data_IF_235466210492
#
_entry.id   IF_235466210492
#
_cell.length_a   1.000
_cell.length_b   1.000
_cell.length_c   1.000
_cell.angle_alpha   90.00
_cell.angle_beta   90.00
_cell.angle_gamma   90.00
#
_symmetry.space_group_name_H-M   'P 1'
#
loop_
_entity.id
_entity.type
_entity.pdbx_description
1 polymer ?
#
# COMPACT_ATOMS: atom_id res chain seq x y z
N UNK A 1 10.53 10.63 2.85
CA UNK A 1 9.35 10.02 3.70
C UNK A 1 8.37 10.91 4.06
N UNK A 2 8.29 12.10 4.64
CA UNK A 2 7.59 13.22 4.94
C UNK A 2 6.75 13.74 4.07
N UNK A 3 7.65 13.68 3.08
CA UNK A 3 6.35 14.57 1.65
C UNK A 3 5.45 13.07 1.27
N UNK A 4 5.86 11.85 1.30
CA UNK A 4 4.70 10.46 1.34
C UNK A 4 3.30 10.51 1.76
N UNK A 5 3.69 10.32 2.92
CA UNK A 5 2.62 10.38 4.06
C UNK A 5 1.53 11.64 4.15
N UNK A 6 2.65 13.17 4.23
CA UNK A 6 1.94 14.35 4.00
C UNK A 6 0.36 14.05 2.85
N UNK A 7 1.00 13.49 1.56
CA UNK A 7 0.48 13.56 0.40
C UNK A 7 -0.46 12.73 0.09
N UNK A 8 -0.17 11.21 1.20
CA UNK A 8 -1.23 10.53 1.84
C UNK A 8 -2.54 10.89 2.15
N UNK A 9 -1.72 11.55 3.35
CA UNK A 9 -2.47 12.45 4.21
C UNK A 9 -3.53 13.23 3.52
N UNK A 10 -3.30 14.22 2.95
CA UNK A 10 -4.18 15.09 1.57
C UNK A 10 -5.46 14.44 1.74
N UNK A 11 -5.07 12.56 0.37
CA UNK A 11 -5.83 12.40 -0.01
C UNK A 11 -7.08 11.62 1.18
N UNK A 12 -6.17 11.06 2.42
CA UNK A 12 -7.22 10.92 3.56
C UNK A 12 -8.24 11.37 4.48
N UNK A 13 -7.63 12.92 4.30
CA UNK A 13 -8.49 14.10 4.98
C UNK A 13 -9.62 14.12 4.79
N UNK A 14 -10.21 13.47 3.24
CA UNK A 14 -11.96 13.08 2.83
C UNK A 14 -12.42 12.36 3.83
N UNK A 15 -11.74 11.24 4.75
CA UNK A 15 -12.22 10.76 5.57
C UNK A 15 -12.19 10.66 6.92
N UNK A 16 -11.37 11.95 7.12
CA UNK A 16 -11.00 12.56 8.44
C UNK A 16 -9.97 11.56 9.12
N UNK A 17 -9.54 10.65 8.05
CA UNK A 17 -8.43 9.86 8.06
C UNK A 17 -6.83 10.49 8.86
N UNK A 18 -5.67 10.09 9.93
CA UNK A 18 -4.63 10.58 9.72
C UNK A 18 -3.52 9.74 10.07
N UNK A 19 -2.72 9.25 9.11
CA UNK A 19 -1.79 8.62 9.03
C UNK A 19 -0.72 9.38 9.74
N UNK A 20 -0.18 8.86 11.05
CA UNK A 20 0.72 9.03 12.06
C UNK A 20 2.08 7.99 11.65
N UNK A 21 3.20 8.65 11.03
CA UNK A 21 4.50 7.58 11.50
C UNK A 21 5.33 7.79 12.44
N UNK A 22 5.07 6.83 13.06
CA UNK A 22 5.69 5.78 14.27
C UNK A 22 7.28 6.15 14.45
N UNK A 23 7.68 5.23 13.52
CA UNK A 23 9.57 4.56 13.26
C UNK A 23 9.17 4.79 11.61
N UNK A 24 10.76 5.08 11.07
CA UNK A 24 11.55 4.54 10.10
C UNK A 24 12.55 3.62 10.73
N UNK A 25 12.49 2.53 10.55
CA UNK A 25 13.47 1.61 10.70
C UNK A 25 13.83 0.75 9.26
N UNK A 26 15.49 0.68 9.24
CA UNK A 26 16.15 -0.12 8.04
C UNK A 26 16.42 -1.28 8.65
N UNK A 27 15.89 -2.13 7.57
CA UNK A 27 16.42 -3.80 7.86
C UNK A 27 16.62 -4.68 6.71
N UNK A 28 17.55 -5.17 6.99
CA UNK A 28 17.71 -6.12 5.91
C UNK A 28 16.41 -7.10 5.20
N UNK A 29 15.83 -7.27 3.88
CA UNK A 29 14.89 -8.45 3.52
C UNK A 29 15.23 -9.61 4.09
N UNK A 30 14.54 -10.65 5.09
CA UNK A 30 14.80 -12.02 5.37
C UNK A 30 14.89 -13.28 4.20
N UNK A 31 14.02 -12.87 3.19
CA UNK A 31 14.25 -13.45 2.04
C UNK A 31 14.51 -13.18 0.81
N UNK A 32 15.06 -12.39 0.29
CA UNK A 32 15.44 -11.57 -1.29
C UNK A 32 15.83 -12.76 -2.29
N UNK A 33 16.14 -13.47 -1.98
CA UNK A 33 16.08 -14.71 -3.01
C UNK A 33 15.13 -15.27 -3.88
N UNK A 34 14.16 -15.74 -2.94
CA UNK A 34 12.93 -16.20 -3.59
C UNK A 34 11.86 -15.07 -4.24
N UNK A 35 11.95 -13.65 -3.54
CA UNK A 35 11.59 -12.78 -3.63
C UNK A 35 11.92 -12.30 -5.28
N UNK A 36 13.16 -12.02 -5.65
CA UNK A 36 13.45 -11.52 -7.19
C UNK A 36 13.32 -12.92 -7.88
N UNK A 37 13.28 -14.39 -7.26
CA UNK A 37 12.98 -15.29 -8.28
C UNK A 37 11.83 -15.05 -8.49
N UNK A 38 10.83 -14.74 -8.14
CA UNK A 38 9.17 -14.75 -8.66
C UNK A 38 8.75 -13.36 -9.46
N UNK A 39 9.90 -12.46 -8.69
CA UNK A 39 9.66 -10.94 -10.00
C UNK A 39 10.36 -10.79 -11.41
N UNK A 40 11.31 -11.93 -11.55
CA UNK A 40 11.55 -12.51 -12.82
C UNK A 40 11.17 -13.49 -13.12
N UNK A 41 9.86 -13.93 -13.17
CA UNK A 41 9.49 -15.43 -13.20
C UNK A 41 9.95 -16.65 -13.35
N UNK A 42 10.32 -16.79 -12.59
CA UNK A 42 11.18 -18.10 -12.50
C UNK A 42 10.72 -18.86 -11.29
N UNK A 43 9.69 -18.23 -10.85
CA UNK A 43 8.89 -19.20 -9.88
C UNK A 43 7.36 -18.07 -9.45
N UNK A 44 6.08 -18.86 -9.40
CA UNK A 44 5.19 -17.95 -9.17
C UNK A 44 5.24 -16.66 -7.98
N UNK A 45 4.42 -15.64 -8.12
CA UNK A 45 4.05 -14.48 -7.42
C UNK A 45 3.11 -15.22 -6.33
N UNK A 46 2.89 -15.13 -5.25
CA UNK A 46 2.38 -15.93 -4.13
C UNK A 46 2.28 -14.90 -3.14
N UNK A 47 1.21 -14.56 -2.40
CA UNK A 47 0.91 -13.63 -0.68
C UNK A 47 2.49 -13.96 0.05
N UNK A 48 3.15 -15.29 0.35
CA UNK A 48 3.56 -16.42 1.32
C UNK A 48 4.94 -16.16 0.62
N UNK A 49 5.02 -15.23 -0.56
CA UNK A 49 6.83 -15.22 -0.86
C UNK A 49 6.86 -13.42 -1.31
N UNK A 50 5.88 -12.70 -1.44
CA UNK A 50 5.68 -11.63 -1.09
C UNK A 50 6.11 -11.14 0.56
N UNK A 51 5.28 -12.39 1.44
CA UNK A 51 5.75 -11.87 2.79
C UNK A 51 6.97 -12.25 3.08
N UNK A 52 7.57 -12.64 2.05
CA UNK A 52 9.11 -13.93 2.60
C UNK A 52 10.25 -12.85 2.65
N UNK A 53 10.51 -11.17 1.91
CA UNK A 53 11.02 -10.51 2.38
C UNK A 53 10.99 -9.66 4.01
N UNK A 54 9.74 -9.35 4.48
CA UNK A 54 9.18 -9.03 5.81
C UNK A 54 9.86 -9.27 6.92
N UNK A 55 11.03 -8.33 7.32
CA UNK A 55 11.18 -8.42 8.44
C UNK A 55 10.37 -8.65 9.67
N UNK A 56 10.25 -9.27 10.74
CA UNK A 56 9.36 -9.55 11.92
C UNK A 56 9.46 -8.94 13.31
N UNK A 57 10.79 -8.34 13.82
CA UNK A 57 11.36 -8.19 15.24
C UNK A 57 10.67 -6.67 15.19
N UNK A 58 11.06 -5.59 14.44
CA UNK A 58 10.61 -4.07 14.38
C UNK A 58 9.21 -3.78 14.25
N UNK A 59 8.38 -4.55 13.97
CA UNK A 59 6.85 -4.70 13.52
C UNK A 59 6.09 -3.84 14.68
N UNK A 60 5.16 -2.97 14.27
CA UNK A 60 4.26 -2.57 15.71
C UNK A 60 2.70 -3.36 15.31
N UNK A 61 3.08 -4.10 16.52
CA UNK A 61 1.76 -5.51 16.75
C UNK A 61 0.54 -5.43 16.28
N UNK A 62 -0.41 -5.65 15.62
CA UNK A 62 -2.09 -5.09 15.46
C UNK A 62 -1.93 -3.72 14.52
N UNK A 63 -0.97 -3.27 14.55
CA UNK A 63 -1.07 -2.05 13.94
C UNK A 63 -0.58 -2.22 12.65
N UNK A 64 -0.36 -1.06 11.41
CA UNK A 64 0.24 -0.71 10.39
C UNK A 64 1.05 -0.87 10.10
N UNK A 65 1.65 -1.80 9.31
CA UNK A 65 3.77 -1.35 8.98
C UNK A 65 3.25 -1.35 7.59
N UNK A 66 4.52 -0.45 7.11
CA UNK A 66 4.90 -0.10 5.70
C UNK A 66 5.89 -0.91 5.01
N UNK A 67 6.36 -1.61 4.14
CA UNK A 67 7.39 -2.07 4.22
C UNK A 67 8.15 -1.26 2.60
N UNK A 68 9.26 -0.79 2.84
CA UNK A 68 9.56 0.26 1.43
C UNK A 68 10.80 -1.14 1.05
N UNK A 69 10.62 -1.25 -0.43
CA UNK A 69 11.91 -1.98 -1.28
C UNK A 69 12.12 -0.97 -2.53
N UNK A 70 13.21 -1.47 -2.95
CA UNK A 70 13.67 -0.70 -3.89
C UNK A 70 12.75 -0.88 -5.22
N UNK A 71 12.60 -2.18 -5.62
CA UNK A 71 11.81 -2.38 -6.83
C UNK A 71 11.29 -3.45 -6.93
N UNK A 72 9.91 -3.58 -7.15
CA UNK A 72 9.03 -4.48 -7.51
C UNK A 72 8.62 -4.92 -8.79
N UNK A 73 9.76 -4.94 -9.36
CA UNK A 73 9.45 -5.05 -11.13
C UNK A 73 8.59 -4.54 -11.63
N UNK A 74 8.09 -5.86 -13.08
CA UNK A 74 6.75 -5.03 -13.63
C UNK A 74 5.30 -5.85 -12.81
N UNK A 75 5.20 -6.27 -11.49
CA UNK A 75 4.21 -7.06 -10.87
C UNK A 75 2.98 -5.97 -10.81
N UNK A 76 3.70 -5.29 -9.39
CA UNK A 76 2.43 -3.99 -9.30
C UNK A 76 3.31 -2.86 -8.59
N UNK A 77 2.51 -1.80 -8.49
CA UNK A 77 2.60 -0.29 -7.96
C UNK A 77 2.80 -0.84 -6.14
N UNK A 78 1.95 -1.54 -5.88
CA UNK A 78 2.21 -1.77 -4.05
C UNK A 78 1.19 -2.97 -3.82
N UNK A 79 1.33 -3.54 -2.90
CA UNK A 79 -0.01 -4.77 -2.24
C UNK A 79 -0.17 -4.34 -0.60
N UNK A 80 -1.14 -5.03 -0.35
CA UNK A 80 -1.57 -5.02 0.82
C UNK A 80 -1.66 -6.12 1.09
N UNK A 81 -1.13 -7.15 2.06
CA UNK A 81 -1.05 -8.55 2.78
C UNK A 81 -2.21 -8.24 3.78
N UNK A 82 -3.37 -8.58 3.99
CA UNK A 82 -4.39 -8.90 4.63
C UNK A 82 -3.99 -9.38 5.92
N UNK A 83 -3.23 -11.03 5.76
CA UNK A 83 -2.71 -12.19 6.51
C UNK A 83 -1.71 -11.94 7.32
N UNK A 84 -1.28 -10.64 6.92
CA UNK A 84 -0.01 -9.67 7.46
C UNK A 84 -0.31 -8.67 8.04
N UNK A 85 -1.55 -7.93 8.06
CA UNK A 85 -1.78 -6.55 8.11
C UNK A 85 -0.60 -5.64 7.87
N UNK A 86 0.11 -6.14 6.66
CA UNK A 86 1.27 -4.94 6.33
C UNK A 86 0.79 -4.78 4.64
N UNK A 87 1.24 -3.45 4.54
CA UNK A 87 1.87 -2.99 2.86
C UNK A 87 3.00 -3.02 2.55
N UNK A 88 3.26 -3.28 1.45
CA UNK A 88 4.72 -3.61 0.52
C UNK A 88 4.44 -2.41 -0.44
N UNK A 89 5.49 -1.20 -0.40
CA UNK A 89 5.08 -0.26 -0.85
C UNK A 89 7.21 0.19 -1.75
N UNK A 90 6.84 -0.07 -3.23
CA UNK A 90 8.25 -0.09 -3.95
C UNK A 90 8.69 1.31 -4.46
N UNK A 91 9.66 1.64 -4.25
CA UNK A 91 10.28 3.07 -5.06
C UNK A 91 10.07 2.81 -6.30
N UNK A 92 10.08 1.74 -7.26
CA UNK A 92 10.17 1.31 -8.64
C UNK A 92 8.78 0.50 -8.56
N UNK A 93 8.15 0.92 -9.75
CA UNK A 93 7.04 -0.11 -9.94
C UNK A 93 7.30 -0.34 -11.67
N UNK A 94 5.81 -1.25 -11.74
CA UNK A 94 6.29 -1.22 -13.06
C UNK A 94 5.71 -0.35 -14.39
N UNK A 95 5.46 1.01 -13.95
CA UNK A 95 5.40 2.52 -14.77
C UNK A 95 6.83 3.50 -14.41
N UNK A 96 7.68 2.85 -13.49
CA UNK A 96 8.83 3.85 -13.49
C UNK A 96 8.99 4.19 -11.83
N UNK A 97 9.74 5.21 -11.36
CA UNK A 97 9.86 5.61 -10.10
C UNK A 97 8.35 5.81 -9.77
N UNK A 98 8.44 5.49 -8.39
CA UNK A 98 7.21 5.98 -7.36
C UNK A 98 7.35 7.79 -6.82
N UNK A 99 7.23 8.42 -7.28
CA UNK A 99 7.43 10.03 -7.06
C UNK A 99 6.65 10.07 -5.68
N UNK A 100 7.26 10.59 -4.64
CA UNK A 100 5.89 10.60 -3.19
C UNK A 100 5.37 12.13 -3.40
N UNK A 101 5.72 13.00 -4.40
CA UNK A 101 4.28 13.85 -4.28
C UNK A 101 3.62 13.78 -6.06
N UNK A 102 3.81 12.79 -6.74
CA UNK A 102 2.80 12.27 -7.27
C UNK A 102 2.09 10.94 -7.26
N UNK A 103 2.66 9.80 -8.15
CA UNK A 103 1.91 8.56 -7.88
C UNK A 103 2.46 7.86 -6.55
N UNK A 104 3.59 8.00 -6.15
CA UNK A 104 4.07 7.14 -5.37
C UNK A 104 2.97 7.59 -3.55
N UNK A 105 2.76 8.94 -3.46
CA UNK A 105 1.42 8.94 -2.08
C UNK A 105 -0.02 8.40 -2.80
N UNK A 106 -0.65 8.93 -4.47
CA UNK A 106 -1.63 7.76 -4.18
C UNK A 106 -1.92 6.59 -4.33
N UNK A 107 -0.62 5.66 -4.77
CA UNK A 107 -0.65 3.96 -4.49
C UNK A 107 -0.48 4.16 -3.35
N UNK A 108 0.46 4.52 -2.34
CA UNK A 108 0.29 3.50 -0.87
C UNK A 108 -0.68 4.42 -0.56
N UNK A 109 -1.74 5.60 -0.98
CA UNK A 109 -2.70 5.75 -0.08
C UNK A 109 -3.97 4.43 -0.44
N UNK A 110 -3.88 4.15 -2.24
CA UNK A 110 -4.66 3.02 -2.20
C UNK A 110 -4.17 2.00 -1.61
N UNK A 111 -3.38 1.09 -0.98
CA UNK A 111 -2.67 0.15 -0.76
C UNK A 111 -3.17 0.18 1.17
N UNK A 112 -3.30 1.47 1.24
CA UNK A 112 -3.67 1.86 2.64
C UNK A 112 -5.28 1.64 2.68
N UNK A 113 -6.37 1.89 1.51
CA UNK A 113 -7.65 1.59 1.30
C UNK A 113 -7.91 0.31 1.33
N UNK A 114 -6.82 -0.82 1.23
CA UNK A 114 -7.10 -2.48 1.25
C UNK A 114 -6.95 -2.39 2.71
N UNK A 115 -6.16 -2.07 3.29
CA UNK A 115 -5.54 -2.20 4.59
C UNK A 115 -7.08 -1.55 5.63
N UNK A 116 -8.38 -0.86 5.09
CA UNK A 116 -9.38 -0.11 5.49
C UNK A 116 -10.71 -0.96 4.99
N UNK A 117 -10.17 -2.30 4.61
CA UNK A 117 -11.41 -3.09 3.71
C UNK A 117 -12.07 -2.56 3.06
N UNK A 118 -11.36 -1.66 2.11
CA UNK A 118 -11.80 -1.21 0.94
C UNK A 118 -11.31 -1.74 -0.14
N UNK A 119 -12.58 -2.26 -1.36
CA UNK A 119 -12.07 -3.46 -2.66
C UNK A 119 -12.12 -2.00 -4.00
N UNK A 120 -11.78 -2.92 -4.66
CA UNK A 120 -11.44 -2.25 -6.24
C UNK A 120 -12.48 -1.81 -6.66
N UNK A 121 -12.79 -0.53 -7.00
CA UNK A 121 -13.93 -0.14 -8.10
C UNK A 121 -13.69 -0.53 -9.70
N UNK A 122 -14.59 -0.65 -10.24
CA UNK A 122 -14.34 -0.50 -11.96
C UNK A 122 -13.90 0.47 -12.47
N UNK A 123 -12.78 0.82 -13.09
CA UNK A 123 -12.18 2.18 -13.77
C UNK A 123 -12.92 3.18 -14.48
N UNK A 124 -14.33 2.71 -14.69
CA UNK A 124 -15.09 3.79 -15.21
C UNK A 124 -15.60 4.63 -14.06
N UNK A 125 -15.78 4.35 -12.91
CA UNK A 125 -15.30 5.47 -11.87
C UNK A 125 -14.32 6.31 -11.47
N UNK A 126 -14.19 6.95 -12.60
CA UNK A 126 -13.64 8.25 -12.62
C UNK A 126 -12.62 9.27 -11.24
N UNK A 127 -11.43 8.92 -11.33
CA UNK A 127 -10.34 9.64 -10.28
C UNK A 127 -10.47 9.19 -9.10
N UNK A 128 -11.54 7.69 -8.88
CA UNK A 128 -12.04 6.48 -7.62
C UNK A 128 -10.24 6.19 -7.44
N UNK A 129 -9.78 6.67 -6.24
CA UNK A 129 -8.88 5.87 -5.25
C UNK A 129 -8.63 4.77 -5.55
N UNK A 130 -9.70 4.04 -5.03
CA UNK A 130 -10.31 1.88 -5.78
C UNK A 130 -10.02 1.82 -6.91
N UNK A 131 -9.93 2.39 -7.98
CA UNK A 131 -10.15 2.09 -9.47
C UNK A 131 -8.86 1.80 -9.82
N UNK A 132 -8.51 0.42 -9.86
CA UNK A 132 -6.84 0.49 -10.40
C UNK A 132 -6.86 0.37 -11.63
N UNK A 133 -5.69 0.55 -12.40
CA UNK A 133 -5.48 0.71 -13.73
C UNK A 133 -5.75 2.09 -14.75
N UNK A 134 -6.51 3.35 -13.63
CA UNK A 134 -7.22 4.01 -14.70
C UNK A 134 -5.58 5.10 -15.33
N UNK A 135 -4.76 4.74 -15.28
CA UNK A 135 -3.53 5.59 -14.82
C UNK A 135 -3.38 6.90 -15.30
N UNK A 136 -4.26 7.42 -16.71
CA UNK A 136 -4.45 8.48 -17.32
C UNK A 136 -5.70 9.26 -16.07
N UNK A 137 -6.15 9.32 -15.54
CA UNK A 137 -7.06 10.12 -14.37
C UNK A 137 -6.21 10.20 -12.97
N UNK A 138 -6.08 11.62 -12.27
CA UNK A 138 -6.52 11.46 -10.95
C UNK A 138 -7.12 10.77 -9.57
N UNK A 139 -6.60 9.77 -9.35
CA UNK A 139 -6.99 9.21 -8.48
C UNK A 139 -7.16 8.94 -7.52
N UNK A 140 -7.34 10.51 -6.30
CA UNK A 140 -7.63 10.76 -5.34
C UNK A 140 -8.67 10.75 -4.90
N UNK A 141 -9.87 10.71 -5.71
CA UNK A 141 -11.30 10.65 -4.80
C UNK A 141 -11.43 9.42 -3.83
N UNK A 142 -12.21 9.28 -2.48
CA UNK A 142 -13.01 8.76 -2.54
C UNK A 142 -14.62 8.97 -2.30
N UNK A 143 -15.24 8.23 -2.45
CA UNK A 143 -16.85 7.81 -2.34
C UNK A 143 -17.12 7.53 -1.55
N UNK A 144 -18.66 8.55 -0.92
CA UNK A 144 -19.22 8.47 0.20
C UNK A 144 -19.43 7.05 0.93
N UNK A 145 -19.78 6.04 0.22
CA UNK A 145 -19.80 4.68 0.18
C UNK A 145 -18.60 3.65 0.70
N UNK A 146 -17.35 4.45 0.25
CA UNK A 146 -15.86 4.14 0.99
C UNK A 146 -15.93 4.75 2.41
N UNK A 147 -15.85 6.20 2.56
CA UNK A 147 -15.97 6.96 3.16
C UNK A 147 -16.44 6.21 4.59
N UNK A 148 -17.38 5.72 4.73
CA UNK A 148 -18.11 5.31 5.91
C UNK A 148 -17.42 4.11 6.77
N UNK A 149 -17.37 2.86 5.84
CA UNK A 149 -16.37 1.87 5.98
C UNK A 149 -15.12 2.21 6.33
N UNK A 150 -14.50 2.54 5.70
CA UNK A 150 -12.73 2.90 6.14
C UNK A 150 -13.20 3.74 7.24
N UNK A 151 -13.87 4.76 7.97
CA UNK A 151 -13.50 5.20 9.20
C UNK A 151 -13.71 4.36 10.35
N UNK A 152 -14.88 3.45 10.40
CA UNK A 152 -15.42 2.26 10.80
C UNK A 152 -14.43 1.11 11.12
N UNK A 153 -13.64 1.01 10.18
CA UNK A 153 -12.23 -0.15 10.33
C UNK A 153 -11.08 0.71 10.47
N UNK A 154 -10.86 2.33 10.63
CA UNK A 154 -9.66 2.86 10.81
C UNK A 154 -9.86 3.05 12.76
N UNK A 155 -11.69 3.37 12.96
CA UNK A 155 -11.68 3.41 14.53
C UNK A 155 -11.64 2.18 15.47
N UNK A 156 -10.97 1.30 14.81
CA UNK A 156 -10.68 -0.51 15.39
C UNK A 156 -9.20 -0.72 15.64
N UNK A 157 -8.33 0.73 15.05
CA UNK A 157 -7.01 1.37 15.23
C UNK A 157 -6.15 -0.14 15.09
N UNK A 158 -6.37 -0.97 13.79
CA UNK A 158 -6.06 -2.31 13.51
C UNK A 158 -6.29 -2.16 12.09
N UNK A 159 -5.25 -3.07 11.01
CA UNK A 159 -5.28 -3.25 9.75
C UNK A 159 -6.75 -4.37 9.88
N UNK A 160 -7.23 -4.65 8.33
CA UNK A 160 -7.96 -5.15 8.44
C UNK A 160 -7.57 -6.82 7.74
N UNK A 161 -8.27 -8.09 8.39
CA UNK A 161 -7.81 -9.48 8.46
C UNK A 161 -7.05 -9.57 9.14
N UNK A 162 -6.47 -8.81 10.47
CA UNK A 162 -5.35 -8.94 11.30
C UNK A 162 -6.47 -8.55 13.06
#
# INVERSE_FOLDING_TARGET
MAVLFEGVNEIWSQAGITWRVESVVREPALDGTSFIAALSGAIPITGEVLASILPGDNVLPGKWNVFIVRDFGNFAGGVYLDFRGAVIFPENGPIGPQDPATDGRRILAHELGHSLSLQHVPCTSVGNLMAPGCFAQDRTRLEPAQIAPARAQASRGRPFGT
#
